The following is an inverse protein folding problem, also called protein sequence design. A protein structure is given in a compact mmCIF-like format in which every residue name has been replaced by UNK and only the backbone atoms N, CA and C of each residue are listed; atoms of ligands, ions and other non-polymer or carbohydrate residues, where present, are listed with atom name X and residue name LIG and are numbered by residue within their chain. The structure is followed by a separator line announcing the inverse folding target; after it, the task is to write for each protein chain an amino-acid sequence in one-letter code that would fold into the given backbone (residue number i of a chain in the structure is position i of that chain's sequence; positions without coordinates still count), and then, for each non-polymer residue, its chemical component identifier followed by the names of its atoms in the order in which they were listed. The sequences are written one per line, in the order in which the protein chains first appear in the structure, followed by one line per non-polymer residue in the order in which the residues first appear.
data_IF_806290970719
#
_entry.id   IF_806290970719
#
_cell.length_a   1.000
_cell.length_b   1.000
_cell.length_c   1.000
_cell.angle_alpha   90.00
_cell.angle_beta   90.00
_cell.angle_gamma   90.00
#
_symmetry.space_group_name_H-M   'P 1'
#
loop_
_entity.id
_entity.type
_entity.pdbx_description
1 polymer ?
#
# COMPACT_ATOMS: atom_id res chain seq x y z
N UNK A 1 -60.08 42.60 -25.91
CA UNK A 1 -60.34 43.04 -24.37
C UNK A 1 -59.08 42.31 -23.25
N UNK A 2 -58.37 42.76 -22.48
CA UNK A 2 -57.76 44.37 -22.32
C UNK A 2 -56.38 44.45 -22.37
N UNK A 3 -55.83 45.13 -22.75
CA UNK A 3 -54.43 45.84 -22.21
C UNK A 3 -54.72 47.16 -21.85
N UNK A 4 -53.74 48.10 -21.43
CA UNK A 4 -52.73 47.85 -20.49
C UNK A 4 -52.35 48.11 -19.08
N UNK A 5 -51.04 48.10 -18.50
CA UNK A 5 -50.13 48.81 -19.02
C UNK A 5 -48.73 48.34 -17.84
N UNK A 6 -47.44 48.98 -18.18
CA UNK A 6 -46.63 50.45 -18.29
C UNK A 6 -45.21 50.23 -19.15
N UNK A 7 -44.87 51.25 -19.58
CA UNK A 7 -43.35 51.53 -20.07
C UNK A 7 -42.82 52.66 -19.32
N UNK A 8 -41.31 52.52 -19.13
CA UNK A 8 -40.39 53.57 -18.88
C UNK A 8 -38.94 53.41 -19.15
N UNK A 9 -38.48 53.72 -20.42
CA UNK A 9 -36.59 53.68 -20.87
C UNK A 9 -35.88 54.79 -19.63
N UNK A 10 -35.08 54.21 -19.22
CA UNK A 10 -33.61 55.36 -18.97
C UNK A 10 -32.37 54.92 -19.78
N UNK A 11 -32.06 55.86 -20.50
CA UNK A 11 -30.79 55.14 -21.18
C UNK A 11 -29.09 55.43 -20.77
N UNK A 12 -28.42 54.96 -21.59
CA UNK A 12 -27.03 55.28 -21.43
C UNK A 12 -26.24 55.62 -20.32
N UNK A 13 -25.15 54.97 -20.23
CA UNK A 13 -23.88 55.46 -21.07
C UNK A 13 -23.11 53.69 -20.87
N UNK A 14 -21.76 54.33 -21.85
CA UNK A 14 -20.72 53.07 -22.13
C UNK A 14 -19.65 53.14 -21.11
N UNK A 15 -19.05 51.58 -20.68
CA UNK A 15 -17.27 52.06 -20.77
C UNK A 15 -16.95 50.47 -21.55
N UNK A 16 -15.78 50.40 -22.43
CA UNK A 16 -15.46 49.81 -23.18
C UNK A 16 -14.43 48.80 -22.60
N UNK A 17 -14.29 47.25 -23.15
CA UNK A 17 -12.97 46.58 -23.60
C UNK A 17 -13.57 44.97 -23.82
N UNK A 18 -13.57 44.65 -24.99
CA UNK A 18 -12.59 43.71 -25.59
C UNK A 18 -12.00 42.71 -24.47
N UNK A 19 -12.20 41.27 -25.17
CA UNK A 19 -11.56 40.69 -26.35
C UNK A 19 -11.96 39.15 -26.17
N UNK A 20 -12.59 38.64 -27.73
CA UNK A 20 -11.72 38.05 -28.53
C UNK A 20 -10.72 36.82 -27.99
N UNK A 21 -11.18 35.57 -28.30
CA UNK A 21 -11.79 34.67 -28.82
C UNK A 21 -12.03 33.30 -28.59
N UNK A 22 -12.86 32.93 -29.89
CA UNK A 22 -12.61 30.85 -30.20
C UNK A 22 -12.25 29.82 -29.17
N UNK A 23 -13.22 29.08 -28.96
CA UNK A 23 -12.72 27.59 -28.80
C UNK A 23 -12.23 26.81 -29.59
N UNK A 24 -11.29 25.75 -28.84
CA UNK A 24 -10.99 24.91 -30.34
C UNK A 24 -11.43 23.51 -29.47
N UNK A 25 -12.14 23.15 -30.69
CA UNK A 25 -11.87 21.28 -31.01
C UNK A 25 -11.05 20.86 -30.79
N UNK A 26 -10.88 19.42 -30.40
CA UNK A 26 -9.83 18.35 -30.40
C UNK A 26 -9.72 17.56 -31.58
N UNK A 27 -8.66 18.18 -32.67
CA UNK A 27 -8.87 16.75 -33.93
C UNK A 27 -7.10 16.61 -33.11
N UNK A 28 -7.03 14.99 -33.27
CA UNK A 28 -6.14 13.94 -33.22
C UNK A 28 -6.40 12.83 -32.34
N UNK A 29 -6.05 12.13 -33.27
CA UNK A 29 -5.85 10.57 -32.77
C UNK A 29 -3.83 10.97 -32.22
N UNK A 30 -4.02 10.70 -31.08
CA UNK A 30 -2.58 9.91 -30.88
C UNK A 30 -2.79 9.37 -29.78
N UNK A 31 -2.62 8.16 -29.90
CA UNK A 31 -2.57 6.83 -28.64
C UNK A 31 -0.81 6.64 -28.36
N UNK A 32 -0.27 7.75 -27.98
CA UNK A 32 1.48 7.47 -27.95
C UNK A 32 1.68 6.65 -26.29
N UNK A 33 2.39 5.92 -26.52
CA UNK A 33 2.48 5.32 -25.12
C UNK A 33 2.21 5.84 -23.89
N UNK A 34 2.05 5.56 -23.22
CA UNK A 34 2.11 5.76 -21.53
C UNK A 34 3.39 5.57 -20.91
N UNK A 35 4.25 6.76 -21.42
CA UNK A 35 5.92 6.62 -21.03
C UNK A 35 5.98 5.77 -19.61
N UNK A 36 6.34 4.59 -19.28
CA UNK A 36 7.34 4.49 -18.16
C UNK A 36 8.19 5.20 -17.31
N UNK A 37 7.77 6.18 -16.71
CA UNK A 37 8.02 7.10 -15.87
C UNK A 37 9.65 6.96 -15.70
N UNK A 38 10.49 7.52 -16.71
CA UNK A 38 12.00 7.30 -15.75
C UNK A 38 12.25 7.81 -14.19
N UNK A 39 12.26 7.25 -13.37
CA UNK A 39 12.28 7.37 -11.84
C UNK A 39 13.38 8.68 -11.73
N UNK A 40 12.89 9.70 -11.29
CA UNK A 40 13.49 10.62 -11.20
C UNK A 40 13.74 10.65 -9.53
N UNK A 41 14.67 10.17 -9.76
CA UNK A 41 15.78 10.35 -7.93
C UNK A 41 16.18 11.86 -7.96
N UNK A 42 15.31 12.82 -7.32
CA UNK A 42 16.04 14.12 -7.13
C UNK A 42 16.82 14.07 -6.18
N UNK A 43 18.00 15.23 -6.78
CA UNK A 43 19.18 15.19 -6.29
C UNK A 43 19.08 15.99 -4.78
N UNK A 44 19.36 15.49 -4.17
CA UNK A 44 19.47 15.76 -2.58
C UNK A 44 20.08 16.60 -2.09
N UNK A 45 20.97 17.08 -2.84
CA UNK A 45 21.99 17.98 -2.64
C UNK A 45 21.63 19.32 -2.79
N UNK A 46 20.65 19.46 -2.59
CA UNK A 46 19.48 20.99 -2.60
C UNK A 46 19.40 21.05 -0.97
N UNK A 47 19.42 20.05 0.00
CA UNK A 47 18.03 19.81 0.89
C UNK A 47 19.18 20.40 2.04
N UNK A 48 18.88 21.59 2.84
CA UNK A 48 19.59 21.86 3.79
C UNK A 48 19.26 21.24 5.48
N UNK A 49 20.43 20.10 5.26
CA UNK A 49 19.98 19.28 6.31
C UNK A 49 21.39 20.06 7.42
N UNK A 50 21.01 19.35 8.68
CA UNK A 50 21.69 19.77 9.76
C UNK A 50 23.18 19.08 9.80
N UNK A 51 24.36 19.24 10.49
CA UNK A 51 25.48 19.02 10.74
C UNK A 51 25.74 17.52 11.18
N UNK A 52 24.67 17.05 12.17
CA UNK A 52 24.41 15.56 12.63
C UNK A 52 23.50 14.87 11.91
N UNK A 53 22.83 15.15 10.42
CA UNK A 53 21.92 14.83 9.77
C UNK A 53 22.62 13.52 9.16
N UNK A 54 22.09 12.47 9.54
CA UNK A 54 22.58 10.55 9.08
C UNK A 54 21.84 10.23 8.00
N UNK A 55 22.12 10.64 6.68
CA UNK A 55 21.30 10.25 5.48
C UNK A 55 21.18 8.40 5.70
N UNK A 56 19.69 8.17 5.26
CA UNK A 56 19.34 6.86 5.30
C UNK A 56 18.29 6.80 4.38
N UNK A 57 19.06 5.78 3.43
CA UNK A 57 18.32 5.19 2.22
C UNK A 57 17.17 3.88 2.49
N UNK A 58 16.25 4.15 2.22
CA UNK A 58 15.31 3.30 1.87
C UNK A 58 14.57 2.56 0.78
N UNK A 59 14.59 1.44 0.70
CA UNK A 59 14.03 0.75 -0.48
C UNK A 59 12.81 0.40 0.11
N UNK A 60 11.46 0.79 -0.54
CA UNK A 60 10.27 0.54 -0.14
C UNK A 60 9.54 -0.05 -1.35
N UNK A 61 8.57 -1.83 -1.28
CA UNK A 61 8.06 -2.51 -2.10
C UNK A 61 6.28 -2.59 -1.52
N UNK A 62 5.55 -3.38 -2.27
CA UNK A 62 4.07 -3.66 -1.57
C UNK A 62 3.62 -4.01 -2.81
N UNK A 63 2.32 -4.84 -2.15
CA UNK A 63 1.48 -5.49 -3.18
C UNK A 63 2.22 -6.45 -4.36
N UNK A 64 3.26 -6.99 -3.76
CA UNK A 64 3.99 -8.20 -4.49
C UNK A 64 3.40 -8.85 -5.06
N UNK A 65 2.91 -9.63 -4.47
CA UNK A 65 1.59 -11.15 -4.45
C UNK A 65 2.14 -11.87 -5.34
N UNK A 66 3.76 -11.78 -5.03
CA UNK A 66 4.52 -13.39 -5.56
C UNK A 66 5.08 -13.26 -7.00
N UNK A 67 4.38 -11.64 -7.38
CA UNK A 67 5.17 -11.69 -9.09
C UNK A 67 6.53 -11.51 -9.32
N UNK A 68 7.10 -12.46 -10.48
CA UNK A 68 8.30 -12.17 -11.10
C UNK A 68 8.85 -11.15 -10.88
N UNK A 69 8.01 -10.35 -11.38
CA UNK A 69 8.40 -8.58 -11.44
C UNK A 69 9.69 -7.87 -10.33
N UNK A 70 9.02 -8.66 -9.21
CA UNK A 70 10.35 -8.46 -8.23
C UNK A 70 11.52 -8.38 -8.40
N UNK A 71 12.33 -9.63 -9.10
CA UNK A 71 13.53 -9.77 -9.79
C UNK A 71 14.03 -8.60 -10.22
N UNK A 72 13.24 -8.15 -10.86
CA UNK A 72 13.78 -7.08 -11.76
C UNK A 72 13.69 -6.02 -11.17
N UNK A 73 12.49 -5.61 -10.05
CA UNK A 73 12.64 -4.19 -9.13
C UNK A 73 13.81 -4.51 -8.11
N UNK A 74 14.17 -5.75 -8.04
CA UNK A 74 15.47 -5.83 -6.95
C UNK A 74 16.92 -5.87 -7.08
N UNK A 75 17.03 -5.84 -7.98
CA UNK A 75 18.17 -5.97 -8.95
C UNK A 75 19.13 -5.03 -8.69
N UNK A 76 20.24 -5.03 -8.28
CA UNK A 76 21.17 -3.92 -8.08
C UNK A 76 20.82 -2.92 -6.87
N UNK A 77 19.59 -3.32 -6.37
CA UNK A 77 19.16 -2.04 -5.41
C UNK A 77 20.14 -2.60 -3.87
N UNK A 78 20.61 -1.30 -2.97
CA UNK A 78 21.38 -1.57 -1.77
C UNK A 78 20.58 -0.17 -0.85
N UNK A 79 20.52 -0.55 0.09
CA UNK A 79 19.75 0.28 1.14
C UNK A 79 20.12 0.30 2.52
N UNK A 80 19.72 1.37 3.53
CA UNK A 80 20.03 0.93 4.70
C UNK A 80 18.42 0.40 5.28
N UNK A 81 17.25 0.28 4.82
CA UNK A 81 16.64 -0.18 4.96
C UNK A 81 15.38 -0.66 4.12
N UNK A 82 15.09 -1.84 3.91
CA UNK A 82 14.00 -2.57 3.02
C UNK A 82 12.83 -2.26 3.79
N UNK A 83 11.45 -1.91 3.01
CA UNK A 83 10.41 -2.15 3.80
C UNK A 83 9.24 -2.80 2.69
N UNK A 84 8.81 -3.72 3.11
CA UNK A 84 7.72 -4.44 2.10
C UNK A 84 6.34 -4.63 3.40
N UNK A 85 5.16 -3.54 2.23
CA UNK A 85 4.17 -2.65 3.10
C UNK A 85 2.69 -3.66 2.39
N UNK A 86 2.89 -4.88 2.71
CA UNK A 86 1.91 -5.81 2.83
C UNK A 86 1.56 -6.63 1.28
N UNK A 87 0.39 -7.46 0.91
CA UNK A 87 0.38 -8.13 0.18
C UNK A 87 1.27 -8.88 -0.80
N UNK A 88 2.24 -9.19 0.02
CA UNK A 88 3.88 -10.33 -0.25
C UNK A 88 3.06 -11.38 -1.01
N UNK A 89 1.76 -11.91 -0.85
CA UNK A 89 1.67 -12.99 -1.64
C UNK A 89 0.29 -12.92 -2.61
N UNK A 90 -0.09 -13.60 -3.29
CA UNK A 90 -1.35 -13.73 -3.94
C UNK A 90 -2.43 -14.41 -2.76
N UNK A 91 -1.85 -16.11 -2.79
CA UNK A 91 -2.74 -16.91 -2.19
C UNK A 91 -2.35 -17.03 -0.63
N UNK A 92 -1.48 -16.70 -0.05
CA UNK A 92 -1.36 -16.79 1.27
C UNK A 92 -0.19 -18.53 1.13
N UNK A 93 0.12 -18.64 0.25
CA UNK A 93 0.84 -20.51 -0.16
C UNK A 93 2.41 -20.17 0.74
N UNK A 94 2.95 -21.37 1.32
CA UNK A 94 3.91 -21.20 2.21
C UNK A 94 5.21 -21.03 1.02
N UNK A 95 4.96 -21.47 -0.33
CA UNK A 95 6.12 -21.63 -1.18
C UNK A 95 6.04 -19.93 -1.34
N UNK A 96 4.80 -19.17 -1.37
CA UNK A 96 4.92 -17.89 -2.10
C UNK A 96 5.55 -16.87 -0.75
N UNK A 97 5.98 -17.12 0.27
CA UNK A 97 6.47 -16.30 1.04
C UNK A 97 7.77 -17.31 1.12
N UNK A 98 8.32 -18.31 1.06
CA UNK A 98 9.59 -18.56 0.72
C UNK A 98 10.28 -17.75 -0.75
N UNK A 99 9.45 -17.84 -1.64
CA UNK A 99 10.34 -17.55 -2.62
C UNK A 99 10.19 -15.68 -2.70
N UNK A 100 9.08 -14.50 -2.21
CA UNK A 100 9.40 -13.37 -1.84
C UNK A 100 10.23 -12.92 -1.22
N UNK A 101 10.63 -14.21 0.43
CA UNK A 101 12.07 -14.07 1.06
C UNK A 101 13.02 -14.35 0.68
N UNK A 102 13.28 -15.49 -0.25
CA UNK A 102 14.66 -15.25 -0.76
C UNK A 102 15.18 -14.12 -2.15
N UNK A 103 13.76 -13.62 -2.84
CA UNK A 103 14.55 -12.91 -3.65
C UNK A 103 14.54 -11.35 -3.17
N UNK A 104 13.76 -10.82 -2.09
CA UNK A 104 14.04 -9.53 -1.12
C UNK A 104 14.90 -9.87 -0.86
N UNK A 105 15.36 -10.99 0.38
CA UNK A 105 16.89 -11.42 1.47
C UNK A 105 17.86 -11.25 0.48
N UNK A 106 17.75 -11.25 -0.97
CA UNK A 106 19.02 -10.82 -1.95
C UNK A 106 19.59 -9.35 -2.06
N UNK A 107 18.57 -8.52 -1.75
CA UNK A 107 18.63 -7.30 -1.57
C UNK A 107 20.12 -6.81 -0.31
N UNK A 108 20.72 -5.95 -0.62
CA UNK A 108 21.99 -5.58 0.88
C UNK A 108 21.02 -4.40 1.34
N UNK A 109 20.42 -4.95 1.78
CA UNK A 109 19.66 -4.13 3.02
C UNK A 109 20.14 -4.65 4.13
N UNK A 110 20.75 -3.93 5.34
CA UNK A 110 20.71 -4.83 6.79
C UNK A 110 19.35 -4.76 7.57
N UNK A 111 18.71 -3.85 7.78
CA UNK A 111 17.47 -4.04 7.79
C UNK A 111 16.34 -4.43 7.06
N UNK A 112 15.56 -5.11 7.09
CA UNK A 112 14.35 -5.39 6.30
C UNK A 112 13.27 -5.65 7.25
N UNK A 113 11.97 -4.78 7.14
CA UNK A 113 11.24 -4.92 7.35
C UNK A 113 9.81 -5.30 6.85
N UNK A 114 8.60 -6.23 7.43
CA UNK A 114 7.51 -6.49 6.65
C UNK A 114 6.15 -6.22 7.46
N UNK A 115 5.31 -5.72 6.98
CA UNK A 115 4.03 -6.10 7.10
C UNK A 115 3.29 -7.09 6.65
N UNK A 116 2.11 -7.43 6.66
CA UNK A 116 1.48 -8.22 6.21
C UNK A 116 0.46 -7.02 5.62
N UNK A 117 -0.54 -7.88 4.47
CA UNK A 117 -1.41 -7.49 4.08
C UNK A 117 -2.88 -8.09 3.29
N UNK A 118 -4.01 -7.86 3.00
CA UNK A 118 -4.99 -8.40 3.06
C UNK A 118 -4.99 -9.76 2.31
N UNK A 119 -3.96 -10.19 1.60
CA UNK A 119 -3.74 -11.24 0.72
C UNK A 119 -3.02 -12.42 1.47
N UNK A 120 -2.60 -11.89 2.56
CA UNK A 120 -1.03 -12.69 3.44
C UNK A 120 -2.04 -13.66 4.90
N UNK A 121 -2.95 -14.32 4.28
CA UNK A 121 -3.48 -15.02 5.15
C UNK A 121 -3.07 -15.73 6.12
N UNK A 122 -2.35 -16.46 6.41
CA UNK A 122 -1.47 -17.24 7.01
C UNK A 122 -0.62 -16.66 8.29
N UNK A 123 -0.59 -15.26 7.67
CA UNK A 123 0.63 -14.77 8.81
C UNK A 123 -0.61 -14.10 9.84
N UNK A 124 -2.04 -14.39 9.61
CA UNK A 124 -3.30 -14.05 10.56
C UNK A 124 -2.94 -15.15 11.14
N UNK A 125 -1.77 -15.45 12.62
CA UNK A 125 -1.88 -16.02 13.03
C UNK A 125 -3.22 -16.75 14.24
N UNK A 126 -3.67 -15.59 14.57
CA UNK A 126 -4.76 -15.36 15.35
C UNK A 126 -6.42 -15.74 14.60
N UNK A 127 -6.66 -15.74 13.41
CA UNK A 127 -7.88 -15.90 13.04
C UNK A 127 -7.76 -16.48 11.53
N UNK A 128 -6.74 -16.65 10.78
CA UNK A 128 -6.65 -17.75 10.24
C UNK A 128 -7.02 -19.34 9.89
N UNK A 129 -6.13 -19.48 10.83
CA UNK A 129 -6.08 -20.61 11.83
C UNK A 129 -6.49 -21.00 12.63
N UNK A 130 -7.94 -20.50 12.97
CA UNK A 130 -9.15 -20.67 13.96
C UNK A 130 -10.13 -21.39 13.26
N UNK A 131 -10.48 -22.28 13.74
CA UNK A 131 -11.53 -23.31 12.99
C UNK A 131 -12.66 -22.36 13.06
N UNK A 132 -13.07 -21.74 14.14
CA UNK A 132 -14.32 -21.05 14.48
C UNK A 132 -14.71 -19.76 13.25
N UNK A 133 -13.51 -19.16 13.09
CA UNK A 133 -13.39 -18.02 11.98
C UNK A 133 -13.83 -18.21 10.49
N UNK A 134 -14.99 -18.88 10.19
CA UNK A 134 -15.65 -19.26 8.94
C UNK A 134 -15.27 -18.07 7.67
N UNK A 135 -14.59 -16.79 8.50
CA UNK A 135 -14.57 -15.74 7.02
C UNK A 135 -13.47 -16.00 6.40
N UNK A 136 -12.28 -17.34 6.63
CA UNK A 136 -11.62 -17.76 5.56
C UNK A 136 -12.11 -18.95 5.27
N UNK A 137 -13.22 -19.57 4.86
CA UNK A 137 -14.10 -20.81 4.09
C UNK A 137 -13.69 -20.23 3.05
N UNK A 138 -14.10 -18.98 2.62
CA UNK A 138 -14.02 -18.76 0.90
C UNK A 138 -12.94 -18.17 0.54
N UNK A 139 -11.56 -18.34 0.87
CA UNK A 139 -10.34 -18.00 0.74
C UNK A 139 -10.15 -19.03 -0.41
N UNK A 140 -9.86 -18.41 -1.87
CA UNK A 140 -9.88 -19.15 -3.39
C UNK A 140 -8.92 -20.32 -3.28
N UNK A 141 -8.25 -20.48 -2.54
CA UNK A 141 -7.36 -21.76 -2.29
C UNK A 141 -7.44 -23.03 -1.21
N UNK A 142 -8.00 -22.07 0.10
CA UNK A 142 -8.78 -23.16 0.94
C UNK A 142 -9.87 -23.95 0.54
N UNK A 143 -10.58 -22.96 -0.50
CA UNK A 143 -12.17 -23.36 -0.34
C UNK A 143 -12.50 -24.68 -0.57
N UNK A 144 -13.20 -26.05 -0.18
CA UNK A 144 -13.45 -27.09 -0.25
C UNK A 144 -12.20 -27.85 0.04
N UNK A 145 -11.01 -27.75 0.29
CA UNK A 145 -10.10 -28.07 1.61
C UNK A 145 -10.57 -28.82 2.98
N UNK A 146 -10.94 -29.67 3.28
CA UNK A 146 -11.08 -29.96 4.70
C UNK A 146 -9.79 -30.98 5.27
N UNK A 147 -9.06 -31.58 4.28
CA UNK A 147 -7.95 -31.89 4.80
C UNK A 147 -6.97 -31.54 5.18
N UNK A 148 -6.72 -31.95 6.42
CA UNK A 148 -5.49 -31.14 7.52
C UNK A 148 -4.12 -31.34 6.83
N UNK A 149 -4.01 -32.40 6.05
CA UNK A 149 -2.22 -32.68 5.47
C UNK A 149 -2.29 -31.53 4.21
N UNK A 150 -3.90 -31.53 3.55
CA UNK A 150 -3.57 -30.70 2.09
C UNK A 150 -3.45 -29.24 2.94
N UNK A 151 -4.25 -29.10 3.74
CA UNK A 151 -4.06 -27.51 4.20
C UNK A 151 -2.54 -27.37 4.71
N UNK A 152 -2.00 -28.25 5.31
CA UNK A 152 -0.33 -28.04 5.82
C UNK A 152 0.19 -28.43 4.62
N UNK A 153 0.20 -28.62 3.75
CA UNK A 153 1.22 -28.89 2.46
C UNK A 153 0.66 -27.21 1.56
N UNK A 154 -0.25 -26.26 1.70
CA UNK A 154 -0.68 -25.47 0.95
C UNK A 154 -0.36 -24.10 1.94
N UNK A 155 -0.03 -24.18 3.10
CA UNK A 155 -0.43 -23.33 3.89
C UNK A 155 0.95 -23.49 4.62
N UNK A 156 1.38 -24.40 5.52
CA UNK A 156 2.69 -24.67 6.64
C UNK A 156 1.68 -25.19 7.55
N UNK A 157 2.56 -25.03 8.78
CA UNK A 157 1.91 -24.86 9.68
C UNK A 157 1.38 -23.32 10.42
N UNK A 158 0.85 -23.17 11.74
CA UNK A 158 0.57 -21.98 12.33
C UNK A 158 2.03 -21.63 12.63
N UNK A 159 2.24 -20.05 12.40
CA UNK A 159 3.75 -19.18 12.03
C UNK A 159 4.82 -20.02 11.34
N UNK A 160 4.56 -20.88 10.29
CA UNK A 160 5.17 -21.08 9.63
C UNK A 160 5.78 -19.93 8.33
N UNK A 161 4.56 -19.46 7.84
CA UNK A 161 4.87 -18.11 7.09
C UNK A 161 5.56 -16.91 7.22
N UNK A 162 6.07 -17.10 8.63
CA UNK A 162 6.51 -16.19 9.72
C UNK A 162 7.94 -16.24 9.28
N UNK A 163 8.48 -17.70 9.71
CA UNK A 163 9.47 -17.99 10.11
C UNK A 163 10.29 -18.54 8.34
N UNK A 164 9.43 -18.68 7.22
CA UNK A 164 9.88 -17.99 6.15
C UNK A 164 10.22 -17.32 5.63
N UNK A 165 9.56 -16.15 5.97
CA UNK A 165 10.09 -14.54 5.92
C UNK A 165 11.69 -14.54 6.61
N UNK A 166 11.27 -14.60 7.89
CA UNK A 166 12.88 -14.77 9.02
C UNK A 166 13.68 -15.29 8.61
N UNK A 167 13.81 -16.49 8.15
CA UNK A 167 15.04 -16.95 7.21
C UNK A 167 15.58 -16.11 6.46
N UNK A 168 15.13 -15.12 5.72
CA UNK A 168 16.00 -14.29 4.54
C UNK A 168 15.67 -13.04 5.76
N UNK A 169 16.30 -12.93 6.84
CA UNK A 169 16.33 -11.52 7.28
C UNK A 169 15.17 -10.65 7.67
N UNK A 170 14.21 -11.11 7.48
CA UNK A 170 12.82 -10.02 7.41
C UNK A 170 12.59 -9.76 8.79
N UNK A 171 11.97 -8.69 9.27
CA UNK A 171 11.29 -8.83 10.68
C UNK A 171 9.76 -8.38 10.41
N UNK A 172 8.70 -9.11 10.71
CA UNK A 172 7.40 -9.42 10.49
C UNK A 172 6.64 -8.93 11.69
N UNK A 173 6.76 -7.23 11.20
CA UNK A 173 6.18 -6.64 12.63
C UNK A 173 4.27 -6.26 12.65
N UNK A 174 4.28 -6.51 13.90
CA UNK A 174 2.66 -7.00 14.01
C UNK A 174 2.27 -5.25 14.13
N UNK A 175 1.17 -4.77 14.73
CA UNK A 175 0.58 -3.43 15.14
C UNK A 175 1.02 -2.69 16.03
N UNK A 176 1.71 -1.59 16.30
CA UNK A 176 2.59 -0.76 17.07
C UNK A 176 3.71 -0.26 16.96
N UNK A 177 4.33 0.49 17.95
CA UNK A 177 5.68 1.75 17.49
C UNK A 177 6.47 0.27 17.89
N UNK A 178 7.74 0.40 16.82
CA UNK A 178 9.35 -0.19 16.91
C UNK A 178 9.94 0.77 16.97
N UNK A 179 11.25 0.51 17.43
CA UNK A 179 12.87 1.43 17.33
C UNK A 179 13.88 0.75 16.71
N UNK A 180 14.40 0.78 15.72
CA UNK A 180 16.01 0.67 15.29
C UNK A 180 16.88 1.08 15.24
N UNK A 181 17.94 0.40 15.61
CA UNK A 181 19.33 1.39 15.61
C UNK A 181 19.54 0.86 14.10
N UNK A 182 20.19 2.04 13.30
CA UNK A 182 20.33 1.39 11.72
C UNK A 182 22.12 1.36 11.57
N UNK A 183 23.25 0.74 10.48
CA UNK A 183 24.26 0.86 10.74
C UNK A 183 24.92 2.06 10.44
N UNK A 184 23.99 2.96 10.15
CA UNK A 184 24.60 4.24 9.85
C UNK A 184 24.85 5.17 10.65
N UNK A 185 24.32 4.49 11.80
CA UNK A 185 24.13 5.28 13.41
C UNK A 185 23.05 6.10 13.67
N UNK A 186 22.01 6.10 12.57
CA UNK A 186 20.85 6.54 13.01
C UNK A 186 19.57 5.72 13.78
N UNK A 187 19.02 6.36 14.29
CA UNK A 187 17.77 5.42 15.37
C UNK A 187 16.65 5.44 13.97
N UNK A 188 15.81 4.60 14.24
CA UNK A 188 14.60 4.90 13.18
C UNK A 188 13.20 4.11 14.40
N UNK A 189 12.57 5.07 14.16
CA UNK A 189 11.17 5.06 15.12
C UNK A 189 10.00 4.79 13.80
N UNK A 190 9.01 3.16 13.99
CA UNK A 190 8.35 3.09 13.33
C UNK A 190 7.22 3.15 14.14
N UNK A 191 6.12 2.88 13.69
CA UNK A 191 4.96 2.54 13.67
C UNK A 191 4.63 2.17 12.57
N UNK A 192 4.07 0.74 12.87
CA UNK A 192 3.97 -0.56 11.91
C UNK A 192 2.26 -0.79 12.12
N UNK A 193 1.45 -1.50 10.75
CA UNK A 193 -0.06 -1.72 11.12
C UNK A 193 -0.10 -2.27 10.00
N UNK A 194 -0.68 -3.47 9.73
CA UNK A 194 -0.91 -4.28 8.69
C UNK A 194 -2.53 -3.92 8.35
N UNK A 195 -3.44 -3.42 9.51
CA UNK A 195 -4.85 -2.90 9.31
C UNK A 195 -5.49 -2.32 7.92
N UNK A 196 -6.24 -2.77 7.07
CA UNK A 196 -7.07 -1.86 5.90
C UNK A 196 -8.25 -2.00 5.91
N UNK A 197 -9.07 -1.17 5.34
CA UNK A 197 -10.31 -1.39 5.50
C UNK A 197 -10.97 -2.32 4.62
N UNK A 198 -12.11 -3.24 5.37
CA UNK A 198 -12.22 -4.55 4.18
C UNK A 198 -13.60 -3.79 3.20
N UNK A 199 -13.64 -4.60 2.30
CA UNK A 199 -14.48 -4.31 1.05
C UNK A 199 -16.08 -4.43 1.59
N UNK A 200 -16.72 -3.72 1.74
CA UNK A 200 -17.87 -3.87 2.43
C UNK A 200 -18.93 -4.29 1.55
N UNK A 201 -20.28 -4.76 1.91
CA UNK A 201 -20.81 -5.28 0.45
C UNK A 201 -22.03 -3.35 0.20
N UNK A 202 -20.81 -2.35 -0.16
CA UNK A 202 -21.71 -1.12 -0.32
C UNK A 202 -22.55 -0.65 -1.65
N UNK A 203 -21.92 -1.15 -2.67
CA UNK A 203 -22.02 -1.23 -3.91
C UNK A 203 -23.27 -2.22 -4.05
N UNK A 204 -23.92 -2.06 -4.75
CA UNK A 204 -25.09 -2.82 -4.87
C UNK A 204 -25.10 -3.96 -6.58
N UNK A 205 -24.25 -5.43 -5.98
CA UNK A 205 -23.95 -5.98 -7.06
C UNK A 205 -22.67 -6.65 -6.98
N UNK A 206 -21.37 -5.99 -6.07
CA UNK A 206 -20.10 -6.22 -6.28
C UNK A 206 -19.54 -7.48 -4.80
N UNK A 207 -19.14 -8.33 -5.50
CA UNK A 207 -18.87 -9.45 -3.97
C UNK A 207 -17.47 -8.48 -3.82
N UNK A 208 -17.30 -8.23 -2.35
CA UNK A 208 -16.37 -8.11 -1.92
C UNK A 208 -15.37 -8.56 -2.12
N UNK A 209 -13.47 -8.71 -1.58
CA UNK A 209 -12.65 -9.82 -1.61
C UNK A 209 -12.86 -11.10 -0.91
N UNK A 210 -12.53 -12.09 -1.42
CA UNK A 210 -12.35 -13.46 -1.10
C UNK A 210 -11.47 -13.07 0.04
N UNK A 211 -10.24 -12.64 0.38
CA UNK A 211 -9.13 -11.92 0.96
C UNK A 211 -9.10 -11.20 1.66
N UNK A 212 -8.76 -11.44 3.44
CA UNK A 212 -9.71 -10.80 4.36
C UNK A 212 -8.44 -10.48 5.57
N UNK A 213 -7.38 -10.94 5.21
CA UNK A 213 -6.50 -10.96 6.60
C UNK A 213 -6.57 -9.27 6.91
N UNK A 214 -6.56 -8.88 8.26
CA UNK A 214 -5.91 -7.73 8.72
C UNK A 214 -6.75 -7.24 7.95
N UNK A 215 -8.06 -7.53 8.38
CA UNK A 215 -9.34 -5.92 7.65
C UNK A 215 -10.43 -5.81 8.73
N UNK A 216 -10.35 -4.75 8.80
CA UNK A 216 -11.83 -4.19 9.96
C UNK A 216 -12.81 -3.60 8.92
N UNK A 217 -13.96 -3.33 10.12
CA UNK A 217 -14.98 -2.99 9.22
C UNK A 217 -15.24 -1.39 8.99
N UNK A 218 -15.88 -0.69 8.13
CA UNK A 218 -15.84 0.26 7.90
C UNK A 218 -16.61 1.17 8.73
N UNK A 219 -17.42 0.61 9.24
CA UNK A 219 -18.71 0.94 10.14
C UNK A 219 -17.70 1.13 11.45
N UNK A 220 -17.06 0.14 11.76
CA UNK A 220 -17.02 0.34 13.22
C UNK A 220 -15.20 0.99 12.94
N UNK A 221 -14.44 1.53 11.87
CA UNK A 221 -13.26 1.73 11.77
C UNK A 221 -12.41 1.12 12.57
N UNK A 222 -11.25 1.85 12.81
CA UNK A 222 -9.53 1.03 13.41
C UNK A 222 -8.87 2.74 14.06
N UNK A 223 -8.98 2.31 15.24
CA UNK A 223 -8.39 3.80 15.67
C UNK A 223 -6.65 3.34 15.78
N UNK A 224 -5.88 3.81 14.55
CA UNK A 224 -4.49 3.85 14.98
C UNK A 224 -3.63 5.00 15.66
N UNK A 225 -3.28 4.61 16.50
CA UNK A 225 -2.66 5.21 17.87
C UNK A 225 -1.28 5.68 17.54
N UNK A 226 -1.20 6.54 17.19
CA UNK A 226 0.66 7.24 15.94
C UNK A 226 0.97 7.59 17.38
N UNK A 227 2.20 7.82 17.80
CA UNK A 227 2.90 8.88 18.57
C UNK A 227 3.21 10.00 17.67
N UNK A 228 3.84 11.32 18.15
CA UNK A 228 4.38 12.09 17.45
C UNK A 228 6.00 12.48 16.82
N UNK A 229 6.05 11.49 18.15
CA UNK A 229 7.91 11.28 17.50
C UNK A 229 7.84 10.01 16.45
N UNK A 230 7.00 9.33 15.85
CA UNK A 230 7.57 8.61 14.90
C UNK A 230 7.88 9.10 13.75
N UNK A 231 9.14 8.61 13.15
CA UNK A 231 10.34 9.18 12.01
C UNK A 231 9.71 8.64 10.69
N UNK A 232 8.43 7.02 10.59
CA UNK A 232 7.77 6.16 9.93
C UNK A 232 6.71 5.42 10.14
N UNK A 233 5.74 5.84 9.12
CA UNK A 233 4.65 4.90 9.07
C UNK A 233 4.44 3.51 8.07
N UNK A 234 4.48 2.48 8.52
CA UNK A 234 4.50 1.81 7.90
C UNK A 234 2.91 0.86 7.90
N UNK A 235 2.14 1.22 6.44
CA UNK A 235 0.59 0.82 6.58
C UNK A 235 0.37 -0.04 5.33
N UNK A 236 -0.51 -0.48 5.04
CA UNK A 236 -1.03 -1.81 3.96
C UNK A 236 -2.58 -0.54 3.10
N UNK A 237 -2.28 0.41 2.13
CA UNK A 237 -2.69 0.89 1.53
C UNK A 237 -3.83 0.37 0.53
N UNK A 238 -5.22 0.95 0.57
CA UNK A 238 -5.67 0.14 0.01
C UNK A 238 -6.35 -0.25 -1.12
N UNK A 239 -7.10 -1.61 -0.71
CA UNK A 239 -8.10 -2.22 -2.67
C UNK A 239 -9.23 -1.45 -3.25
N UNK A 240 -8.28 -0.41 -3.80
CA UNK A 240 -8.99 1.20 -4.61
C UNK A 240 -9.34 2.02 -4.05
N UNK A 241 -8.61 3.41 -5.08
CA UNK A 241 -9.31 4.62 -4.89
C UNK A 241 -8.75 5.76 -3.68
N UNK A 242 -7.85 5.37 -2.65
CA UNK A 242 -7.32 6.47 -1.69
C UNK A 242 -5.40 5.77 -2.47
N UNK A 243 -5.17 7.23 -3.42
CA UNK A 243 -3.84 7.27 -3.66
C UNK A 243 -2.76 7.51 -2.12
N UNK A 244 -2.39 6.60 -1.58
CA UNK A 244 -1.54 6.91 -0.53
C UNK A 244 -0.31 7.84 -0.72
N UNK A 245 -0.71 9.17 -0.76
CA UNK A 245 0.71 10.17 -0.66
C UNK A 245 1.53 9.86 0.63
N UNK A 246 2.82 9.60 -0.33
CA UNK A 246 3.96 9.39 0.96
C UNK A 246 4.21 10.69 1.35
N UNK A 247 3.66 10.91 2.34
CA UNK A 247 4.51 11.73 3.02
C UNK A 247 5.56 11.61 3.44
N UNK A 248 6.63 11.83 3.16
CA UNK A 248 7.85 11.94 4.00
C UNK A 248 8.26 13.64 4.34
N UNK A 249 7.32 13.92 5.94
CA UNK A 249 7.77 15.44 6.43
C UNK A 249 9.74 15.59 5.84
N UNK A 250 10.09 16.73 5.61
CA UNK A 250 11.03 17.10 5.81
C UNK A 250 11.38 18.83 6.77
#
# INVERSE_FOLDING_TARGET
MSEPSQNQQVTTEARSEQDSTSVPTPSGNNLDALAVGKWVIRDQSETRVSKNHVNTRFFIISDTHSSDRINEATQGQSADVLILCGDITRHSLIEEYKYVGQVLGEVDAPLKLVIPGNHDGSLDESRFWDEWDTSYNNWPVRKGVQDVDQLAKLFGHRGDAKKALERYGFQVLNEGHNTFNLRNGATLKVYASPYTPSRGKGEKGKRGSPYRAFQYGQENGHEFLIDEDVDIVITHGPPVRSFPRLFVPF
#
